data_IF_928368853749
#
_entry.id   IF_928368853749
#
_cell.length_a   1.000
_cell.length_b   1.000
_cell.length_c   1.000
_cell.angle_alpha   90.00
_cell.angle_beta   90.00
_cell.angle_gamma   90.00
#
_symmetry.space_group_name_H-M   'P 1'
#
loop_
_entity.id
_entity.type
_entity.pdbx_description
1 polymer ?
#
# COMPACT_ATOMS: atom_id res chain seq x y z
N UNK A 1 35.97 -46.63 12.67
CA UNK A 1 35.35 -47.03 14.45
C UNK A 1 33.96 -47.05 14.31
N UNK A 2 33.19 -48.36 14.05
CA UNK A 2 32.71 -48.85 15.34
C UNK A 2 32.04 -47.91 15.77
N UNK A 3 30.87 -48.73 15.87
CA UNK A 3 29.35 -49.21 16.64
C UNK A 3 28.72 -48.26 17.41
N UNK A 4 27.10 -48.63 17.48
CA UNK A 4 26.62 -49.73 17.64
C UNK A 4 25.09 -49.72 17.60
N UNK A 5 24.15 -50.66 17.05
CA UNK A 5 22.72 -50.72 17.08
C UNK A 5 22.24 -51.05 18.13
N UNK A 6 21.12 -50.56 18.66
CA UNK A 6 20.17 -51.61 19.25
C UNK A 6 19.09 -50.66 19.69
N UNK A 7 18.05 -50.64 19.43
CA UNK A 7 16.56 -51.73 18.42
C UNK A 7 16.38 -52.46 19.84
N UNK A 8 15.53 -52.90 19.88
CA UNK A 8 14.75 -53.95 20.46
C UNK A 8 14.07 -53.77 21.93
N UNK A 9 12.93 -54.11 22.38
CA UNK A 9 11.68 -54.35 21.97
C UNK A 9 10.55 -54.70 23.11
N UNK A 10 9.38 -54.82 22.78
CA UNK A 10 8.06 -55.15 23.24
C UNK A 10 8.16 -56.48 24.31
N UNK A 11 7.23 -57.29 24.45
CA UNK A 11 6.27 -57.24 25.80
C UNK A 11 6.42 -58.04 26.30
N UNK A 12 5.71 -58.13 27.50
CA UNK A 12 4.66 -59.51 28.29
C UNK A 12 4.58 -60.35 28.05
N UNK A 13 5.28 -61.67 28.59
CA UNK A 13 4.58 -62.96 28.52
C UNK A 13 4.96 -63.50 29.62
N UNK A 14 3.97 -64.39 30.38
CA UNK A 14 3.72 -65.55 31.36
C UNK A 14 4.95 -66.43 31.34
N UNK A 15 5.07 -67.14 32.81
CA UNK A 15 4.77 -68.03 33.05
C UNK A 15 5.84 -68.43 34.13
N UNK A 16 5.15 -70.00 34.96
CA UNK A 16 6.03 -70.89 35.93
C UNK A 16 7.03 -70.51 36.97
N UNK A 17 6.34 -70.85 38.04
CA UNK A 17 5.64 -72.07 38.32
C UNK A 17 5.54 -72.11 40.12
N UNK A 18 4.98 -73.14 40.56
CA UNK A 18 4.65 -74.43 41.28
C UNK A 18 5.92 -74.37 42.78
N UNK A 19 5.48 -74.78 43.67
CA UNK A 19 4.94 -76.15 44.63
C UNK A 19 3.84 -76.68 45.79
N UNK A 20 3.43 -77.27 45.40
CA UNK A 20 2.74 -77.78 46.81
C UNK A 20 3.31 -78.75 48.00
N UNK A 21 3.21 -78.96 48.90
CA UNK A 21 3.07 -79.84 50.07
C UNK A 21 1.74 -79.39 50.80
N UNK A 22 1.21 -81.03 51.35
CA UNK A 22 -0.08 -80.45 51.84
C UNK A 22 0.37 -81.69 53.24
N UNK A 23 -0.27 -81.51 54.48
CA UNK A 23 -0.77 -82.43 55.15
C UNK A 23 0.25 -82.38 56.79
N UNK A 24 -0.62 -81.97 57.66
CA UNK A 24 -0.41 -82.87 59.18
C UNK A 24 0.17 -81.44 59.95
N UNK A 25 -0.65 -81.53 61.16
CA UNK A 25 -1.09 -81.64 62.28
C UNK A 25 -0.02 -81.53 63.57
N UNK A 26 0.22 -80.82 64.25
CA UNK A 26 -0.16 -80.83 65.45
C UNK A 26 0.30 -79.57 66.57
N UNK A 27 -0.77 -78.58 67.28
CA UNK A 27 -0.87 -78.76 68.31
C UNK A 27 0.83 -77.63 69.22
N UNK A 28 0.85 -76.16 69.73
CA UNK A 28 0.03 -75.65 70.82
C UNK A 28 0.43 -74.23 70.76
N UNK A 29 -0.30 -73.73 71.85
CA UNK A 29 0.08 -72.04 72.90
C UNK A 29 -0.37 -71.18 71.31
N UNK A 30 -1.51 -70.26 72.11
CA UNK A 30 -1.52 -69.22 71.85
C UNK A 30 -0.81 -67.96 72.15
N UNK A 31 -0.97 -66.45 71.98
CA UNK A 31 -2.38 -65.87 72.33
C UNK A 31 -2.80 -64.95 70.82
N UNK A 32 -3.69 -63.80 71.10
CA UNK A 32 -3.82 -63.21 70.11
C UNK A 32 -4.97 -63.16 68.85
N UNK A 33 -5.99 -63.65 68.81
CA UNK A 33 -6.83 -63.07 67.33
C UNK A 33 -7.63 -62.36 67.60
N UNK A 34 -7.25 -61.38 66.48
CA UNK A 34 -8.23 -60.53 66.71
C UNK A 34 -9.44 -60.61 66.00
N UNK A 35 -10.05 -60.63 66.74
CA UNK A 35 -11.60 -60.61 66.01
C UNK A 35 -11.96 -59.30 65.79
N UNK A 36 -11.89 -59.04 64.43
CA UNK A 36 -12.77 -57.96 64.02
C UNK A 36 -14.05 -58.83 63.65
N UNK A 37 -15.21 -58.17 64.51
CA UNK A 37 -16.27 -58.26 64.19
C UNK A 37 -17.24 -57.92 63.21
N UNK A 38 -17.74 -58.28 62.55
CA UNK A 38 -18.96 -57.59 61.79
C UNK A 38 -18.89 -56.30 61.58
N UNK A 39 -19.16 -55.71 60.34
CA UNK A 39 -20.19 -54.70 59.94
C UNK A 39 -20.41 -55.39 58.59
N UNK A 40 -20.66 -56.12 58.02
CA UNK A 40 -21.68 -56.18 57.14
C UNK A 40 -22.81 -55.20 57.18
N UNK A 41 -23.02 -53.28 56.49
CA UNK A 41 -23.46 -52.79 56.87
C UNK A 41 -23.14 -51.29 56.72
N UNK A 42 -22.82 -51.00 55.17
CA UNK A 42 -22.56 -49.65 55.30
C UNK A 42 -21.51 -49.54 53.98
N UNK A 43 -21.69 -49.61 52.97
CA UNK A 43 -21.29 -49.17 51.67
C UNK A 43 -22.08 -49.65 50.43
N UNK A 44 -23.55 -50.23 50.37
CA UNK A 44 -23.96 -50.39 49.41
C UNK A 44 -25.22 -49.54 49.80
N UNK A 45 -25.16 -48.93 50.16
CA UNK A 45 -26.23 -47.48 49.95
C UNK A 45 -25.12 -46.07 49.71
N UNK A 46 -23.93 -45.81 49.39
CA UNK A 46 -23.02 -44.58 48.73
C UNK A 46 -23.21 -44.80 47.28
N UNK A 47 -23.34 -46.11 46.67
CA UNK A 47 -22.66 -46.68 45.49
C UNK A 47 -23.87 -45.89 44.50
N UNK A 48 -25.03 -45.78 44.86
CA UNK A 48 -26.30 -46.02 44.02
C UNK A 48 -26.17 -44.11 43.93
N UNK A 49 -26.09 -43.20 44.37
CA UNK A 49 -25.86 -42.00 44.68
C UNK A 49 -24.69 -41.50 43.76
N UNK A 50 -23.62 -42.26 43.88
CA UNK A 50 -22.51 -41.63 43.48
C UNK A 50 -22.10 -41.53 41.96
N UNK A 51 -23.06 -43.01 41.13
CA UNK A 51 -23.29 -43.54 39.68
C UNK A 51 -24.63 -42.58 39.19
N UNK A 52 -25.54 -42.54 39.97
CA UNK A 52 -26.80 -42.14 39.63
C UNK A 52 -26.59 -39.92 39.53
N UNK A 53 -26.09 -39.36 40.40
CA UNK A 53 -25.26 -37.94 40.06
C UNK A 53 -24.79 -37.89 39.08
N UNK A 54 -23.65 -39.32 38.79
CA UNK A 54 -22.65 -38.55 37.64
C UNK A 54 -23.23 -39.06 36.69
N UNK A 55 -24.37 -39.85 36.47
CA UNK A 55 -25.38 -40.04 35.08
C UNK A 55 -25.93 -38.86 34.95
N UNK A 56 -26.77 -38.43 35.82
CA UNK A 56 -27.58 -36.90 36.21
C UNK A 56 -26.34 -35.53 35.65
N UNK A 57 -25.90 -35.47 36.09
CA UNK A 57 -24.65 -34.85 35.99
C UNK A 57 -24.15 -34.40 34.41
N UNK A 58 -23.87 -35.83 33.97
CA UNK A 58 -23.24 -35.79 32.52
C UNK A 58 -24.22 -35.47 31.53
N UNK A 59 -26.01 -35.57 32.01
CA UNK A 59 -26.37 -35.27 31.18
C UNK A 59 -26.86 -33.15 30.67
N UNK A 60 -26.40 -32.78 31.85
CA UNK A 60 -26.36 -31.11 32.21
C UNK A 60 -25.05 -30.98 31.27
N UNK A 61 -24.04 -31.82 31.71
CA UNK A 61 -22.19 -31.30 31.18
C UNK A 61 -22.50 -31.92 29.43
N UNK A 62 -23.34 -32.97 29.08
CA UNK A 62 -22.92 -32.76 27.51
C UNK A 62 -23.75 -31.78 26.56
N UNK A 63 -25.04 -31.07 27.64
CA UNK A 63 -25.60 -29.74 26.65
C UNK A 63 -24.50 -29.06 26.91
N UNK A 64 -24.39 -28.26 28.25
CA UNK A 64 -23.06 -27.83 28.58
C UNK A 64 -22.02 -27.57 27.56
N UNK A 65 -21.62 -29.19 27.07
CA UNK A 65 -20.37 -29.42 25.94
C UNK A 65 -20.81 -29.43 24.94
N UNK A 66 -22.07 -29.57 24.19
CA UNK A 66 -22.71 -29.23 22.98
C UNK A 66 -22.86 -27.69 22.71
N UNK A 67 -23.47 -27.23 23.62
CA UNK A 67 -23.21 -25.44 23.57
C UNK A 67 -21.71 -25.12 23.31
N UNK A 68 -20.99 -25.28 24.01
CA UNK A 68 -19.82 -25.12 23.60
C UNK A 68 -19.06 -25.45 22.62
N UNK A 69 -19.19 -26.51 21.61
CA UNK A 69 -19.05 -26.91 20.78
C UNK A 69 -19.39 -26.49 19.28
N UNK A 70 -21.16 -25.98 19.63
CA UNK A 70 -21.84 -25.24 18.41
C UNK A 70 -20.79 -23.85 18.67
N UNK A 71 -20.60 -23.61 19.86
CA UNK A 71 -19.94 -22.08 20.08
C UNK A 71 -18.96 -21.89 19.21
N UNK A 72 -17.78 -23.41 19.36
CA UNK A 72 -16.61 -23.07 18.85
C UNK A 72 -16.83 -22.92 17.61
N UNK A 73 -17.80 -23.75 16.87
CA UNK A 73 -17.93 -24.02 15.43
C UNK A 73 -18.21 -22.69 14.67
N UNK A 74 -19.33 -21.89 15.12
CA UNK A 74 -19.73 -20.40 14.98
C UNK A 74 -17.86 -19.32 15.24
N UNK A 75 -17.27 -19.81 16.34
CA UNK A 75 -15.63 -19.07 16.51
C UNK A 75 -15.21 -19.18 14.94
N UNK A 76 -15.12 -20.61 14.83
CA UNK A 76 -14.18 -21.42 14.01
C UNK A 76 -14.62 -20.60 12.65
N UNK A 77 -15.78 -20.86 11.85
CA UNK A 77 -16.15 -20.27 10.77
C UNK A 77 -16.15 -18.41 10.77
N UNK A 78 -16.58 -17.78 11.71
CA UNK A 78 -15.76 -16.64 12.04
C UNK A 78 -13.89 -15.94 11.33
N UNK A 79 -13.48 -16.58 12.39
CA UNK A 79 -12.01 -16.58 12.02
C UNK A 79 -11.25 -17.53 10.93
N UNK A 80 -12.27 -18.05 10.07
CA UNK A 80 -11.87 -18.75 9.08
C UNK A 80 -12.50 -17.61 7.78
N UNK A 81 -13.76 -16.79 8.23
CA UNK A 81 -14.02 -15.15 7.47
C UNK A 81 -12.91 -14.62 7.42
N UNK A 82 -12.57 -14.29 8.43
CA UNK A 82 -11.78 -13.21 8.90
C UNK A 82 -10.18 -13.55 8.30
N UNK A 83 -9.38 -14.71 8.36
CA UNK A 83 -8.32 -15.07 7.83
C UNK A 83 -8.50 -15.15 5.88
N UNK A 84 -9.41 -15.19 5.05
CA UNK A 84 -9.81 -15.41 3.89
C UNK A 84 -9.86 -13.72 3.41
N UNK A 85 -10.05 -12.95 4.38
CA UNK A 85 -9.89 -11.61 3.94
C UNK A 85 -8.69 -10.83 3.90
N UNK A 86 -7.90 -11.29 5.01
CA UNK A 86 -7.03 -10.90 5.32
C UNK A 86 -5.83 -11.27 4.50
N UNK A 87 -5.85 -12.69 4.17
CA UNK A 87 -5.13 -13.44 2.79
C UNK A 87 -5.30 -13.17 1.59
N UNK A 88 -6.56 -12.54 1.56
CA UNK A 88 -6.89 -12.47 -0.12
C UNK A 88 -6.90 -11.16 0.31
N UNK A 89 -8.36 -9.75 0.20
CA UNK A 89 -8.37 -8.77 -0.22
C UNK A 89 -7.49 -7.93 0.36
N UNK A 90 -7.42 -7.75 1.65
CA UNK A 90 -6.67 -7.04 2.72
C UNK A 90 -5.06 -7.53 2.53
N UNK A 91 -4.42 -8.82 1.86
CA UNK A 91 -3.05 -8.64 1.49
C UNK A 91 -2.98 -8.29 0.30
N UNK A 92 -3.99 -8.41 -0.76
CA UNK A 92 -3.92 -7.37 -2.06
C UNK A 92 -3.51 -6.36 -2.03
N UNK A 93 -4.77 -5.09 -1.07
CA UNK A 93 -4.72 -3.90 -0.48
C UNK A 93 -3.45 -3.92 0.25
N UNK A 94 -2.60 -4.26 0.69
CA UNK A 94 -1.74 -3.95 1.51
C UNK A 94 -0.04 -3.77 1.18
N UNK A 95 -0.25 -4.51 -0.58
CA UNK A 95 0.30 -4.40 -1.71
C UNK A 95 0.66 -2.82 -1.97
N UNK A 96 -0.25 -1.90 -1.73
CA UNK A 96 -0.69 -0.61 -2.27
C UNK A 96 0.32 0.36 -1.35
N UNK A 97 0.85 1.44 -2.18
CA UNK A 97 1.63 2.25 -1.16
C UNK A 97 0.94 3.84 -0.65
N UNK A 98 2.12 4.07 0.19
CA UNK A 98 1.19 5.48 0.07
C UNK A 98 1.49 6.41 -1.42
N UNK A 99 2.13 6.27 -2.03
CA UNK A 99 2.27 6.92 -3.46
C UNK A 99 1.12 6.51 -4.83
N UNK A 100 0.58 4.92 -4.11
CA UNK A 100 -0.99 5.32 -5.23
C UNK A 100 -2.27 5.20 -4.70
N UNK A 101 -2.27 5.73 -3.71
CA UNK A 101 -3.55 6.29 -2.57
C UNK A 101 -3.64 7.91 -2.58
N UNK A 102 -4.70 8.34 -2.84
CA UNK A 102 -4.94 9.80 -2.67
C UNK A 102 -4.52 10.86 -0.68
N UNK A 103 -5.14 9.67 0.01
CA UNK A 103 -4.77 9.86 0.98
C UNK A 103 -3.92 8.58 1.41
N UNK A 104 -2.51 9.15 2.34
CA UNK A 104 -1.84 7.87 2.54
C UNK A 104 -1.93 7.25 4.01
N UNK A 105 -2.79 8.17 4.84
CA UNK A 105 -3.19 7.53 5.94
C UNK A 105 -4.52 6.74 5.76
N UNK A 106 -5.21 6.21 4.92
CA UNK A 106 -6.00 4.81 4.47
C UNK A 106 -5.15 3.87 4.05
N UNK A 107 -3.61 3.89 3.66
CA UNK A 107 -2.80 2.68 3.75
C UNK A 107 -2.61 2.31 5.28
N UNK A 108 -1.97 3.24 6.00
CA UNK A 108 -1.47 2.89 7.26
C UNK A 108 -2.44 2.66 8.38
N UNK A 109 -3.91 2.97 8.39
CA UNK A 109 -5.02 2.30 8.77
C UNK A 109 -5.14 1.30 8.36
N UNK A 110 -4.74 0.84 7.34
CA UNK A 110 -5.17 -0.72 6.76
C UNK A 110 -4.14 -1.88 7.44
N UNK A 111 -2.76 -0.82 7.45
CA UNK A 111 -1.27 -1.45 7.84
C UNK A 111 -1.44 -1.86 9.71
N UNK A 112 -2.43 -0.89 10.44
CA UNK A 112 -3.09 -1.10 11.90
C UNK A 112 -3.73 -1.85 12.27
N UNK A 113 -4.68 -2.32 11.17
CA UNK A 113 -6.48 -2.84 11.24
C UNK A 113 -5.40 -4.27 11.02
N UNK A 114 -4.57 -4.97 10.02
CA UNK A 114 -3.57 -5.76 10.31
C UNK A 114 -3.17 -6.51 11.54
N UNK A 115 -2.29 -5.75 12.14
CA UNK A 115 -1.46 -5.81 13.37
C UNK A 115 -2.65 -5.98 14.63
N UNK A 116 -3.69 -6.10 14.46
CA UNK A 116 -4.75 -6.50 15.23
C UNK A 116 -4.66 -8.06 15.70
N UNK A 117 -4.38 -7.95 17.63
CA UNK A 117 -3.80 -9.55 17.81
C UNK A 117 -5.13 -10.26 17.68
N UNK A 118 -5.18 -11.23 17.16
CA UNK A 118 -6.36 -12.30 17.32
C UNK A 118 -6.54 -13.18 18.39
N UNK A 119 -7.61 -13.32 19.09
CA UNK A 119 -7.72 -14.15 20.03
C UNK A 119 -7.62 -15.64 19.85
N UNK A 120 -7.28 -15.67 21.50
CA UNK A 120 -6.71 -17.57 21.61
C UNK A 120 -7.31 -18.17 21.71
N UNK A 121 -7.62 -19.32 20.96
CA UNK A 121 -8.48 -20.42 20.56
C UNK A 121 -8.59 -21.10 21.93
N UNK A 122 -10.10 -21.24 22.32
CA UNK A 122 -10.31 -21.84 23.86
C UNK A 122 -10.76 -23.58 23.78
N UNK A 123 -10.31 -24.21 23.84
CA UNK A 123 -10.60 -25.45 24.29
C UNK A 123 -12.46 -25.91 24.91
N UNK A 124 -12.90 -26.59 24.07
CA UNK A 124 -14.20 -26.73 25.28
C UNK A 124 -13.91 -28.24 25.46
N UNK A 125 -13.09 -28.10 26.63
CA UNK A 125 -12.87 -29.03 27.86
C UNK A 125 -12.98 -28.61 29.23
N UNK A 126 -14.00 -29.18 29.66
CA UNK A 126 -13.98 -28.65 31.64
C UNK A 126 -14.61 -29.72 32.33
N UNK A 127 -14.45 -29.90 33.53
CA UNK A 127 -14.53 -30.69 34.57
C UNK A 127 -16.18 -30.61 34.94
N UNK A 128 -16.44 -29.08 34.92
CA UNK A 128 -18.02 -28.52 35.61
C UNK A 128 -18.49 -27.80 34.62
N UNK A 129 -19.96 -27.85 34.86
CA UNK A 129 -21.36 -26.88 34.00
C UNK A 129 -21.05 -25.50 33.66
N UNK A 130 -20.38 -24.78 35.05
CA UNK A 130 -20.05 -23.35 35.55
C UNK A 130 -18.71 -23.08 34.34
N UNK A 131 -17.63 -24.41 34.35
CA UNK A 131 -16.79 -23.66 32.98
C UNK A 131 -17.11 -23.89 32.14
N UNK A 132 -17.54 -24.86 31.55
CA UNK A 132 -18.28 -25.01 30.36
C UNK A 132 -19.00 -23.77 30.14
N UNK A 133 -19.64 -23.10 30.36
CA UNK A 133 -20.76 -22.15 30.19
C UNK A 133 -19.66 -20.75 30.32
N UNK A 134 -18.69 -20.59 31.39
CA UNK A 134 -17.49 -19.58 31.26
C UNK A 134 -16.54 -19.87 30.34
N UNK A 135 -16.24 -20.84 29.03
CA UNK A 135 -15.66 -21.22 28.08
C UNK A 135 -16.65 -20.88 26.85
N UNK A 136 -17.72 -21.04 26.90
CA UNK A 136 -18.98 -20.59 25.70
C UNK A 136 -19.01 -19.50 25.90
N UNK A 137 -18.96 -18.49 26.51
CA UNK A 137 -18.76 -16.89 27.37
C UNK A 137 -17.78 -16.38 26.52
N UNK A 138 -16.46 -17.30 26.64
CA UNK A 138 -15.23 -16.18 26.41
C UNK A 138 -15.33 -16.70 24.79
N UNK A 139 -15.63 -17.89 24.53
CA UNK A 139 -15.89 -18.34 23.05
C UNK A 139 -16.75 -17.27 21.81
N UNK A 140 -17.65 -16.92 22.50
CA UNK A 140 -18.52 -16.02 21.88
C UNK A 140 -18.37 -14.45 22.12
N UNK A 141 -17.35 -14.21 22.88
CA UNK A 141 -16.76 -12.68 23.10
C UNK A 141 -15.79 -13.08 22.00
N UNK A 142 -15.18 -13.83 21.89
CA UNK A 142 -13.73 -13.70 20.82
C UNK A 142 -14.42 -13.90 19.35
N UNK A 143 -15.75 -14.67 19.03
CA UNK A 143 -16.75 -14.56 18.18
C UNK A 143 -16.68 -13.19 17.47
N UNK A 144 -17.42 -12.29 18.92
CA UNK A 144 -17.48 -10.96 18.54
C UNK A 144 -16.52 -10.04 18.23
N UNK A 145 -15.43 -10.25 18.58
CA UNK A 145 -14.12 -9.84 18.26
C UNK A 145 -13.95 -9.98 16.54
N UNK A 146 -14.10 -11.04 16.34
CA UNK A 146 -13.62 -10.95 14.85
C UNK A 146 -14.95 -10.75 13.88
N UNK A 147 -16.60 -10.64 14.23
CA UNK A 147 -17.19 -9.75 12.64
C UNK A 147 -17.10 -8.06 13.42
N UNK A 148 -16.25 -8.20 14.22
CA UNK A 148 -16.32 -5.90 14.61
C UNK A 148 -14.25 -6.06 13.52
N UNK A 149 -13.03 -6.78 13.82
CA UNK A 149 -12.82 -6.60 13.38
C UNK A 149 -12.41 -7.33 11.48
N UNK A 150 -13.40 -8.06 11.44
CA UNK A 150 -13.50 -8.26 9.91
C UNK A 150 -14.21 -6.96 9.02
N UNK A 151 -15.41 -6.69 9.80
CA UNK A 151 -15.75 -5.19 9.18
C UNK A 151 -15.10 -4.39 9.15
N UNK A 152 -14.39 -3.82 10.01
CA UNK A 152 -13.40 -2.82 10.04
C UNK A 152 -12.19 -3.03 8.97
N UNK A 153 -11.59 -4.33 8.53
CA UNK A 153 -10.77 -4.76 8.07
C UNK A 153 -11.09 -4.42 6.40
N UNK A 154 -12.64 -4.80 6.42
CA UNK A 154 -13.35 -4.52 4.79
C UNK A 154 -13.35 -3.12 4.68
N UNK A 155 -13.81 -2.06 5.93
CA UNK A 155 -14.02 -0.86 5.37
C UNK A 155 -12.40 -0.33 5.39
N UNK A 156 -11.44 -0.34 5.89
CA UNK A 156 -10.44 0.11 5.45
C UNK A 156 -9.10 -0.48 4.21
N UNK A 157 -9.91 -1.80 3.82
CA UNK A 157 -9.27 -2.16 1.91
C UNK A 157 -10.23 -1.12 0.87
N UNK A 158 -11.80 -1.49 1.72
CA UNK A 158 -12.50 -0.15 0.45
C UNK A 158 -11.80 0.83 0.80
N UNK A 159 -11.43 1.57 1.90
CA UNK A 159 -10.97 2.93 2.09
C UNK A 159 -9.65 3.01 1.33
N UNK A 160 -9.03 2.13 1.27
CA UNK A 160 -7.46 2.35 0.38
C UNK A 160 -7.84 2.04 -0.96
N UNK A 161 -8.73 1.16 -1.87
CA UNK A 161 -8.98 0.78 -3.03
C UNK A 161 -9.93 2.37 -3.50
N UNK A 162 -10.74 2.89 -2.67
CA UNK A 162 -11.65 4.03 -3.23
C UNK A 162 -9.98 5.03 -3.42
N UNK A 163 -9.44 5.00 -2.37
CA UNK A 163 -8.07 6.37 -2.38
C UNK A 163 -7.57 6.32 -3.54
N UNK A 164 -7.11 4.89 -3.83
CA UNK A 164 -6.60 4.35 -5.45
C UNK A 164 -7.36 5.44 -6.67
N UNK A 165 -8.20 4.76 -6.65
CA UNK A 165 -9.33 5.56 -7.47
C UNK A 165 -9.40 6.68 -7.70
N UNK A 166 -9.30 7.65 -6.60
CA UNK A 166 -9.44 8.87 -6.12
C UNK A 166 -8.33 9.56 -6.50
N UNK A 167 -6.76 9.09 -6.36
CA UNK A 167 -5.81 9.57 -6.89
C UNK A 167 -5.50 9.46 -8.23
N UNK A 168 -6.04 8.43 -8.94
CA UNK A 168 -5.82 7.92 -10.43
C UNK A 168 -7.21 9.35 -11.38
N UNK A 169 -8.17 9.21 -10.45
CA UNK A 169 -8.89 10.43 -11.06
C UNK A 169 -8.81 12.01 -10.92
N UNK A 170 -7.89 12.35 -10.01
CA UNK A 170 -7.27 13.55 -9.56
C UNK A 170 -6.26 13.80 -10.63
N UNK A 171 -5.18 12.58 -10.90
CA UNK A 171 -4.08 12.86 -11.71
C UNK A 171 -4.59 13.00 -13.31
N UNK A 172 -5.73 12.36 -13.69
CA UNK A 172 -6.50 12.51 -14.91
C UNK A 172 -7.35 13.91 -15.01
N UNK A 173 -7.75 14.50 -14.03
CA UNK A 173 -7.97 15.72 -13.69
C UNK A 173 -7.12 16.43 -13.66
N UNK A 174 -6.17 16.64 -13.57
CA UNK A 174 -4.80 17.35 -13.21
C UNK A 174 -4.45 17.22 -14.81
N UNK A 175 -4.21 16.38 -15.65
CA UNK A 175 -3.59 16.22 -17.05
C UNK A 175 -4.90 17.04 -17.96
N UNK A 176 -5.88 16.70 -17.58
CA UNK A 176 -7.16 17.12 -18.50
C UNK A 176 -7.02 18.95 -18.88
N UNK A 177 -6.81 19.69 -17.40
CA UNK A 177 -6.00 21.24 -17.38
C UNK A 177 -5.07 21.66 -17.81
N UNK A 178 -3.51 20.47 -18.28
CA UNK A 178 -2.63 21.22 -18.62
C UNK A 178 -2.49 20.44 -19.85
N UNK A 179 -3.18 19.48 -20.23
CA UNK A 179 -3.38 19.39 -21.56
C UNK A 179 -4.18 20.27 -22.50
N UNK A 180 -4.65 21.31 -21.79
CA UNK A 180 -5.63 22.32 -22.91
C UNK A 180 -5.01 22.97 -23.81
N UNK A 181 -5.34 22.84 -24.95
CA UNK A 181 -4.65 23.59 -26.02
C UNK A 181 -4.08 22.62 -26.64
N UNK A 182 -2.86 21.62 -25.71
CA UNK A 182 -1.53 21.24 -26.25
C UNK A 182 -2.21 20.12 -26.93
N UNK A 183 -2.77 19.19 -26.86
CA UNK A 183 -3.38 17.95 -27.72
C UNK A 183 -3.63 18.53 -29.11
N UNK A 184 -3.29 17.66 -30.38
CA UNK A 184 -4.19 17.80 -31.70
C UNK A 184 -5.20 17.46 -31.68
N UNK A 185 -5.71 16.55 -31.39
CA UNK A 185 -6.96 16.59 -31.53
C UNK A 185 -8.02 16.47 -30.28
N UNK A 186 -9.09 17.38 -29.97
CA UNK A 186 -9.82 17.42 -29.12
C UNK A 186 -10.64 16.22 -28.20
N UNK A 187 -11.07 15.11 -29.67
CA UNK A 187 -11.82 14.16 -29.16
C UNK A 187 -11.17 12.64 -27.93
N UNK A 188 -9.01 13.57 -28.04
CA UNK A 188 -8.67 12.92 -27.37
C UNK A 188 -8.87 13.08 -25.81
N UNK A 189 -8.67 14.34 -25.36
CA UNK A 189 -9.42 14.83 -24.02
C UNK A 189 -10.80 14.63 -23.81
N UNK A 190 -11.46 14.42 -24.17
CA UNK A 190 -13.05 13.87 -24.22
C UNK A 190 -13.29 12.72 -24.00
N UNK A 191 -12.58 11.73 -24.73
CA UNK A 191 -12.29 10.53 -23.89
C UNK A 191 -12.48 10.73 -22.42
N UNK A 192 -10.86 11.18 -22.00
CA UNK A 192 -10.32 11.60 -20.77
C UNK A 192 -11.31 11.63 -19.69
N UNK A 193 -12.30 12.53 -20.08
CA UNK A 193 -13.05 13.40 -19.29
C UNK A 193 -14.37 12.62 -19.42
N UNK A 194 -14.50 11.41 -20.21
CA UNK A 194 -15.43 10.63 -19.99
C UNK A 194 -15.50 8.99 -19.18
N UNK A 195 -14.10 8.86 -19.31
CA UNK A 195 -13.42 8.10 -18.41
C UNK A 195 -13.32 8.22 -16.86
N UNK A 196 -13.12 9.79 -16.65
CA UNK A 196 -12.67 10.43 -15.60
C UNK A 196 -14.63 10.16 -15.05
N UNK A 197 -15.46 10.92 -15.86
CA UNK A 197 -16.78 11.09 -15.01
C UNK A 197 -17.67 9.03 -14.81
N UNK A 198 -17.17 8.65 -15.24
CA UNK A 198 -17.32 6.84 -15.51
C UNK A 198 -16.72 6.55 -13.93
N UNK A 199 -15.48 7.20 -13.62
CA UNK A 199 -14.56 6.50 -12.14
C UNK A 199 -14.01 5.25 -13.03
N UNK A 200 -13.40 4.70 -13.64
CA UNK A 200 -13.57 3.80 -14.47
C UNK A 200 -11.73 4.16 -15.04
N UNK A 201 -10.78 3.56 -13.43
CA UNK A 201 -9.55 2.92 -13.56
C UNK A 201 -9.00 2.58 -14.83
N UNK A 202 -9.70 1.92 -15.78
CA UNK A 202 -8.66 0.75 -16.68
C UNK A 202 -8.76 2.25 -17.49
N UNK A 203 -10.30 2.49 -17.72
CA UNK A 203 -10.55 3.37 -18.96
C UNK A 203 -9.14 4.96 -18.76
N UNK A 204 -9.44 5.20 -17.60
CA UNK A 204 -8.60 6.90 -17.52
C UNK A 204 -7.19 6.30 -17.58
N UNK A 205 -6.75 5.07 -17.40
CA UNK A 205 -5.39 4.82 -17.00
C UNK A 205 -4.69 5.13 -18.93
N UNK A 206 -5.35 4.24 -19.67
CA UNK A 206 -5.75 4.26 -21.61
C UNK A 206 -5.52 5.47 -22.17
N UNK A 207 -6.84 6.14 -21.39
CA UNK A 207 -6.98 7.50 -22.28
C UNK A 207 -6.00 8.56 -22.12
N UNK A 208 -5.32 8.38 -20.82
CA UNK A 208 -4.64 9.48 -20.13
C UNK A 208 -3.25 9.49 -20.65
N UNK A 209 -2.76 7.91 -21.35
CA UNK A 209 -1.41 7.53 -21.97
C UNK A 209 -1.64 8.37 -23.47
N UNK A 210 -3.29 8.22 -24.03
CA UNK A 210 -3.33 8.63 -25.19
C UNK A 210 -3.02 10.17 -25.16
N UNK A 211 -4.01 10.85 -24.03
CA UNK A 211 -3.64 12.52 -23.90
C UNK A 211 -2.12 12.91 -23.85
N UNK A 212 -1.47 12.14 -23.05
CA UNK A 212 0.36 12.57 -23.28
C UNK A 212 0.69 12.29 -24.29
N UNK A 213 0.44 11.26 -25.04
CA UNK A 213 1.08 10.81 -26.51
C UNK A 213 0.68 11.89 -27.58
N UNK A 214 -0.40 11.94 -27.24
CA UNK A 214 -0.77 13.44 -27.73
C UNK A 214 -0.36 14.89 -28.37
N UNK A 215 -0.41 15.07 -26.65
CA UNK A 215 0.58 16.07 -26.08
C UNK A 215 2.40 16.06 -26.83
N UNK A 216 2.88 15.01 -26.40
CA UNK A 216 3.78 14.78 -27.13
C UNK A 216 4.26 15.06 -28.29
N UNK A 217 3.16 14.33 -29.19
CA UNK A 217 2.99 14.40 -30.73
C UNK A 217 3.31 15.93 -31.04
N UNK A 218 1.95 16.68 -30.82
CA UNK A 218 2.18 18.19 -31.24
C UNK A 218 3.38 18.98 -31.00
N UNK A 219 3.96 18.62 -29.61
CA UNK A 219 4.93 19.42 -29.51
C UNK A 219 5.95 19.19 -29.83
N UNK A 220 6.43 18.06 -30.56
CA UNK A 220 7.63 17.84 -31.21
C UNK A 220 7.42 18.40 -32.97
N UNK A 221 5.89 18.12 -33.38
CA UNK A 221 5.39 18.89 -34.41
C UNK A 221 5.32 20.71 -34.53
N UNK A 222 5.04 21.46 -33.37
CA UNK A 222 5.33 22.41 -32.78
C UNK A 222 6.19 22.69 -33.36
N UNK A 223 8.11 22.33 -32.34
CA UNK A 223 9.13 22.96 -32.47
C UNK A 223 9.41 22.36 -33.48
N UNK A 224 9.08 21.52 -34.38
CA UNK A 224 9.40 21.41 -35.98
C UNK A 224 9.54 22.29 -36.75
N UNK A 225 7.92 22.96 -36.48
CA UNK A 225 7.47 24.14 -37.46
C UNK A 225 7.80 25.62 -36.91
N UNK A 226 8.37 25.62 -35.66
CA UNK A 226 8.65 26.98 -35.07
C UNK A 226 10.18 26.86 -35.56
N UNK A 227 11.19 25.72 -35.89
CA UNK A 227 12.73 25.69 -36.73
C UNK A 227 12.68 26.18 -38.18
N UNK A 228 11.84 25.56 -38.85
CA UNK A 228 10.96 25.97 -40.57
C UNK A 228 10.83 27.01 -40.66
N UNK A 229 9.80 28.02 -39.77
CA UNK A 229 9.57 28.89 -39.55
C UNK A 229 10.82 30.04 -39.32
N UNK A 230 11.85 29.78 -38.40
CA UNK A 230 12.82 30.76 -37.85
C UNK A 230 14.16 30.32 -38.97
N UNK A 231 14.37 29.30 -39.93
CA UNK A 231 15.16 28.76 -41.06
C UNK A 231 14.63 29.98 -42.05
N UNK A 232 13.11 29.80 -42.27
CA UNK A 232 12.67 30.43 -43.55
C UNK A 232 12.80 32.59 -43.50
N UNK A 233 12.00 32.79 -41.94
CA UNK A 233 12.76 33.92 -41.75
C UNK A 233 14.14 34.40 -41.83
N UNK A 234 14.49 33.69 -41.16
CA UNK A 234 16.39 34.25 -41.45
C UNK A 234 17.16 34.52 -42.80
N UNK A 235 16.45 33.01 -43.75
CA UNK A 235 16.47 33.32 -45.35
C UNK A 235 15.76 34.48 -45.92
N UNK A 236 14.60 35.27 -45.31
CA UNK A 236 14.22 36.10 -46.15
C UNK A 236 15.04 37.48 -45.52
N UNK A 237 15.29 37.12 -44.05
CA UNK A 237 16.33 38.77 -43.48
C UNK A 237 17.75 38.65 -44.30
N UNK A 238 17.76 37.44 -44.62
CA UNK A 238 19.39 37.83 -45.69
C UNK A 238 19.36 38.17 -47.08
N UNK A 239 18.44 37.73 -47.53
CA UNK A 239 17.62 38.10 -49.23
C UNK A 239 17.51 39.47 -49.22
N UNK A 240 16.68 40.05 -47.88
CA UNK A 240 16.95 41.77 -48.10
C UNK A 240 18.01 42.31 -47.87
N UNK A 241 18.87 41.79 -46.86
CA UNK A 241 20.22 42.89 -46.56
C UNK A 241 21.24 42.77 -47.45
N UNK A 242 20.98 42.04 -48.92
CA UNK A 242 21.77 41.47 -49.76
C UNK A 242 20.98 42.57 -50.85
N UNK A 243 19.84 42.74 -50.80
CA UNK A 243 18.99 43.97 -52.21
C UNK A 243 19.45 45.41 -51.27
N UNK A 244 19.70 45.82 -50.19
CA UNK A 244 20.28 46.69 -50.02
C UNK A 244 21.54 46.99 -49.91
N UNK A 245 22.89 46.26 -50.21
CA UNK A 245 24.28 46.47 -50.33
C UNK A 245 23.93 46.74 -51.85
N UNK A 246 22.73 46.51 -53.23
CA UNK A 246 23.20 46.74 -54.46
C UNK A 246 22.66 47.53 -54.63
N UNK A 247 21.64 48.44 -53.82
CA UNK A 247 21.55 49.86 -54.47
C UNK A 247 21.78 51.19 -53.80
N UNK A 248 23.15 51.07 -53.92
CA UNK A 248 24.27 52.44 -53.84
C UNK A 248 23.68 52.77 -55.43
N UNK A 249 23.42 53.94 -55.14
CA UNK A 249 22.94 54.88 -56.49
C UNK A 249 24.13 55.06 -57.50
N UNK A 250 24.00 55.33 -58.87
CA UNK A 250 25.45 56.09 -59.38
C UNK A 250 25.34 57.43 -59.18
N UNK A 251 26.12 57.83 -58.33
CA UNK A 251 27.06 59.62 -58.05
C UNK A 251 26.81 59.69 -59.54
N UNK A 252 25.90 60.07 -60.00
CA UNK A 252 26.10 61.28 -61.71
C UNK A 252 27.08 62.43 -60.47
N UNK A 253 28.64 62.71 -61.41
CA UNK A 253 29.15 63.89 -60.65
C UNK A 253 29.33 65.03 -61.72
N UNK A 254 27.98 65.56 -61.73
CA UNK A 254 27.97 66.94 -62.50
C UNK A 254 29.04 67.40 -61.49
N UNK A 255 29.71 68.33 -62.42
CA UNK A 255 31.26 69.35 -61.78
C UNK A 255 30.51 70.58 -62.74
N UNK A 256 30.32 71.16 -61.48
CA UNK A 256 30.26 72.73 -61.87
C UNK A 256 31.89 73.84 -61.83
N UNK A 257 32.87 73.97 -62.74
CA UNK A 257 33.68 74.74 -62.83
C UNK A 257 33.44 75.81 -62.47
N UNK A 258 33.31 76.70 -61.72
CA UNK A 258 33.78 78.34 -60.78
C UNK A 258 35.08 78.27 -60.60
N UNK A 259 35.64 78.70 -61.07
CA UNK A 259 37.30 79.52 -60.99
C UNK A 259 37.17 80.94 -60.24
N UNK A 260 37.89 81.14 -59.14
CA UNK A 260 38.35 82.38 -59.05
C UNK A 260 37.99 83.26 -57.32
N UNK A 261 38.73 83.49 -56.85
CA UNK A 261 38.76 84.65 -56.49
C UNK A 261 39.44 84.51 -54.70
N UNK A 262 40.38 84.92 -54.08
CA UNK A 262 40.63 85.28 -53.18
C UNK A 262 40.23 86.49 -51.91
N UNK A 263 39.76 86.36 -50.83
CA UNK A 263 40.55 87.46 -49.85
C UNK A 263 39.63 87.16 -48.25
N UNK A 264 40.09 86.96 -47.27
CA UNK A 264 39.92 87.84 -46.01
C UNK A 264 38.98 87.69 -45.22
N UNK A 265 39.33 87.12 -43.93
CA UNK A 265 38.32 88.19 -42.75
C UNK A 265 37.51 87.32 -42.15
N UNK A 266 37.66 86.69 -40.80
CA UNK A 266 36.16 86.88 -39.79
C UNK A 266 35.61 85.73 -38.87
N UNK A 267 36.80 84.86 -38.10
CA UNK A 267 35.98 84.84 -36.75
C UNK A 267 35.42 83.44 -36.17
N UNK A 268 35.90 83.21 -35.40
CA UNK A 268 35.16 81.97 -34.37
C UNK A 268 35.16 80.56 -34.15
N UNK A 269 35.87 80.33 -33.19
CA UNK A 269 36.48 78.80 -32.93
C UNK A 269 34.96 78.03 -32.21
N UNK A 270 35.18 76.74 -31.95
CA UNK A 270 34.55 76.07 -31.17
C UNK A 270 32.78 75.65 -30.71
N UNK A 271 32.55 74.37 -30.27
CA UNK A 271 32.87 73.35 -30.21
C UNK A 271 31.64 72.24 -30.02
N UNK A 272 31.64 70.98 -30.54
CA UNK A 272 31.26 69.90 -30.39
C UNK A 272 29.90 69.97 -29.42
N UNK A 273 28.70 68.88 -29.51
CA UNK A 273 28.94 67.60 -29.03
C UNK A 273 28.22 66.55 -30.02
N UNK A 274 28.70 65.18 -29.71
CA UNK A 274 28.53 64.16 -29.98
C UNK A 274 27.21 63.54 -30.04
N UNK A 275 26.93 63.11 -31.02
CA UNK A 275 25.75 61.73 -30.31
C UNK A 275 25.52 60.45 -31.38
N UNK A 276 26.04 59.20 -30.87
CA UNK A 276 25.47 58.18 -31.46
C UNK A 276 24.61 57.31 -31.15
N UNK A 277 23.81 56.94 -31.51
CA UNK A 277 22.28 56.04 -31.14
C UNK A 277 23.27 54.61 -31.09
N UNK A 278 22.97 53.90 -29.72
CA UNK A 278 23.13 52.38 -29.84
C UNK A 278 22.18 51.72 -28.78
N UNK A 279 21.43 50.61 -28.93
CA UNK A 279 20.73 50.01 -28.17
C UNK A 279 21.38 49.51 -26.85
N UNK A 280 20.10 49.46 -25.67
CA UNK A 280 20.40 48.62 -24.79
C UNK A 280 20.21 48.94 -23.27
N UNK A 281 19.21 48.77 -22.39
CA UNK A 281 19.19 48.85 -20.77
C UNK A 281 19.45 49.58 -20.58
N UNK A 282 18.32 49.82 -18.85
CA UNK A 282 18.13 48.92 -17.88
C UNK A 282 16.60 49.88 -17.20
N UNK A 283 15.25 48.74 -17.21
CA UNK A 283 14.49 49.22 -15.72
C UNK A 283 13.70 48.67 -15.29
N UNK A 284 14.44 47.56 -14.63
CA UNK A 284 13.48 46.87 -13.62
C UNK A 284 13.68 47.32 -11.91
N UNK A 285 13.64 47.70 -11.03
CA UNK A 285 13.69 48.75 -10.05
C UNK A 285 13.84 46.93 -8.74
N UNK A 286 14.62 46.62 -7.90
CA UNK A 286 14.12 46.27 -6.91
C UNK A 286 13.87 44.57 -7.10
N UNK A 287 14.99 43.91 -6.33
CA UNK A 287 14.79 42.24 -5.96
C UNK A 287 15.20 41.39 -6.84
N UNK A 288 15.81 40.65 -7.27
CA UNK A 288 16.42 39.21 -7.41
C UNK A 288 17.61 38.88 -7.01
N UNK A 289 18.07 37.64 -6.55
CA UNK A 289 19.36 37.10 -5.87
C UNK A 289 20.19 36.65 -6.99
N UNK A 290 21.53 36.36 -7.15
CA UNK A 290 22.44 36.07 -7.91
C UNK A 290 21.97 34.31 -8.06
N UNK A 291 22.15 34.36 -9.65
CA UNK A 291 22.99 32.83 -9.77
C UNK A 291 24.20 32.32 -9.93
N UNK A 292 24.28 31.45 -8.99
CA UNK A 292 25.79 30.90 -8.83
C UNK A 292 26.14 30.34 -10.24
N UNK A 293 26.81 30.32 -10.90
CA UNK A 293 27.89 29.49 -11.75
C UNK A 293 29.01 29.47 -11.55
N UNK A 294 30.31 28.84 -11.28
CA UNK A 294 31.65 28.28 -10.97
C UNK A 294 31.89 27.43 -12.04
N UNK A 295 32.74 28.30 -12.68
CA UNK A 295 33.12 27.81 -14.16
C UNK A 295 34.68 28.19 -13.53
N UNK A 296 35.27 26.95 -12.93
CA UNK A 296 37.17 26.95 -12.92
C UNK A 296 38.07 26.13 -13.72
N UNK A 297 38.12 27.05 -14.28
CA UNK A 297 39.81 26.85 -15.01
C UNK A 297 40.79 27.09 -14.18
N UNK A 298 41.72 25.71 -14.05
CA UNK A 298 42.95 25.90 -14.37
C UNK A 298 44.02 25.10 -14.55
N UNK A 299 44.75 24.59 -15.68
CA UNK A 299 45.78 23.98 -16.24
C UNK A 299 45.61 22.67 -16.61
#
# INVERSE_FOLDING_TARGET
>A
MQGKLSEVSNPNISDAGSKNVTENKKKSRKPAVIAVASVAAVAVLAGGGWFVWKTYANHELAEARQACVEASESYRKAADSYSGLVDGDAATASQITVKQVADAKTVDALAEALKANEPDVVACVADSKADYESKTSLIEKNTGWYGKHEKSLEEAVKAVNDSKLEKTVSDAERLLKNSDGKVADAATRDELSKAVKARDADKIAAASKKVNDSVTAKTKADEEAQRKAEEEAAAQAAAQAQTQQSYSAPQQSYTPSYSGGSTSSGGGSSSVPDFVPSSGGLGCTTDCPPSSSDGLIHH
#
